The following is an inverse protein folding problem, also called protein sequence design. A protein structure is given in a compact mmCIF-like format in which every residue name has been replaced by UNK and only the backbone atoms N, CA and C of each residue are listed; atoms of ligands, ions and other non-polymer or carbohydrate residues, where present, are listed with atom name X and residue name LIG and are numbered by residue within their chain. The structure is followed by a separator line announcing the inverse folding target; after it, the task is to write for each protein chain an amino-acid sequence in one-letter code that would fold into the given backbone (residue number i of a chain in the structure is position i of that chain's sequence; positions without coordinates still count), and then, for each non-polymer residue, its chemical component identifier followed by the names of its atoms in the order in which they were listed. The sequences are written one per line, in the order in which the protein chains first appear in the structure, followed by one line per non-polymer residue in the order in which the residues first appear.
data_IF_130569381485
#
_entry.id   IF_130569381485
#
_cell.length_a   1.000
_cell.length_b   1.000
_cell.length_c   1.000
_cell.angle_alpha   90.00
_cell.angle_beta   90.00
_cell.angle_gamma   90.00
#
_symmetry.space_group_name_H-M   'P 1'
#
loop_
_entity.id
_entity.type
_entity.pdbx_description
1 polymer ?
#
# COMPACT_ATOMS: atom_id res chain seq x y z
N UNK A 1 18.52 3.11 3.65
CA UNK A 1 17.84 2.01 3.85
C UNK A 1 16.13 2.31 3.11
N UNK A 2 15.40 1.84 3.18
CA UNK A 2 14.10 1.74 1.84
C UNK A 2 13.19 1.00 2.78
N UNK A 3 11.93 1.48 2.37
CA UNK A 3 10.90 0.92 3.17
C UNK A 3 9.61 0.54 1.71
N UNK A 4 8.86 -0.53 2.51
CA UNK A 4 7.68 -0.79 1.72
C UNK A 4 6.59 -0.96 2.30
N UNK A 5 5.05 -0.40 1.26
CA UNK A 5 3.88 -0.11 2.18
C UNK A 5 3.13 -1.12 1.12
N UNK A 6 3.18 -1.80 1.62
CA UNK A 6 2.00 -3.14 0.42
C UNK A 6 0.22 -2.47 1.21
N UNK A 7 -0.83 -2.03 0.18
CA UNK A 7 -1.64 -2.00 0.29
C UNK A 7 -2.44 -2.74 -0.31
N UNK A 8 -3.25 -4.09 0.62
CA UNK A 8 -3.87 -5.16 0.02
C UNK A 8 -5.59 -4.56 0.11
N UNK A 9 -5.67 -4.33 -1.25
CA UNK A 9 -7.15 -4.02 -1.68
C UNK A 9 -7.76 -4.95 -1.96
N UNK A 10 -9.25 -5.23 -1.10
CA UNK A 10 -10.53 -5.99 -1.70
C UNK A 10 -11.39 -4.92 -3.10
N UNK A 11 -11.91 -5.70 -3.89
CA UNK A 11 -12.86 -5.59 -4.80
C UNK A 11 -13.51 -3.65 -4.32
N UNK A 12 -14.16 -3.74 -3.39
CA UNK A 12 -14.88 -2.69 -2.61
C UNK A 12 -14.09 -1.70 -3.22
N UNK A 13 -12.79 -1.65 -2.55
CA UNK A 13 -11.76 -0.37 -2.49
C UNK A 13 -11.29 -0.16 -3.89
N UNK A 14 -11.08 -1.02 -5.04
CA UNK A 14 -10.92 -0.95 -6.62
C UNK A 14 -11.89 -0.12 -6.71
N UNK A 15 -13.61 -0.44 -6.53
CA UNK A 15 -14.92 0.39 -6.33
C UNK A 15 -14.43 1.72 -6.41
N UNK A 16 -14.34 1.97 -5.31
CA UNK A 16 -13.83 3.63 -4.79
C UNK A 16 -12.85 4.18 -5.50
N UNK A 17 -12.00 4.06 -6.32
CA UNK A 17 -10.86 4.78 -6.97
C UNK A 17 -9.47 4.66 -5.73
N UNK A 18 -9.53 3.82 -5.34
CA UNK A 18 -8.79 4.30 -4.14
C UNK A 18 -7.05 3.95 -4.85
N UNK A 19 -6.71 2.77 -6.01
CA UNK A 19 -5.55 3.23 -6.77
C UNK A 19 -5.08 4.41 -6.99
N UNK A 20 -6.05 5.06 -8.15
CA UNK A 20 -5.95 6.62 -8.68
C UNK A 20 -5.18 7.48 -7.73
N UNK A 21 -6.12 7.51 -6.21
CA UNK A 21 -5.60 8.11 -4.78
C UNK A 21 -4.27 7.71 -4.61
N UNK A 22 -3.99 6.95 -4.56
CA UNK A 22 -3.05 6.48 -4.16
C UNK A 22 -1.38 6.92 -5.02
N UNK A 23 -1.87 7.06 -6.38
CA UNK A 23 -0.86 7.35 -7.10
C UNK A 23 -0.42 8.88 -7.04
N UNK A 24 -1.58 9.50 -6.57
CA UNK A 24 -1.72 11.07 -6.88
C UNK A 24 -0.80 11.47 -4.86
N UNK A 25 -0.83 10.51 -4.17
CA UNK A 25 -0.07 10.45 -2.53
C UNK A 25 1.36 10.01 -2.99
N UNK A 26 1.76 9.64 -4.54
CA UNK A 26 2.97 9.32 -4.77
C UNK A 26 4.12 10.43 -4.29
N UNK A 27 5.46 9.98 -3.87
CA UNK A 27 6.44 11.33 -3.79
C UNK A 27 7.15 11.04 -5.08
N UNK A 28 8.05 11.85 -5.13
CA UNK A 28 8.89 12.03 -6.61
C UNK A 28 9.35 10.84 -6.91
N UNK A 29 10.27 10.22 -5.59
CA UNK A 29 11.40 8.74 -5.86
C UNK A 29 10.58 8.02 -5.21
N UNK A 30 9.07 7.74 -5.27
CA UNK A 30 8.47 6.78 -4.51
C UNK A 30 8.58 5.61 -6.21
N UNK A 31 8.15 4.35 -6.33
CA UNK A 31 7.60 3.52 -7.22
C UNK A 31 6.48 2.91 -6.31
N UNK A 32 5.65 2.74 -7.34
CA UNK A 32 4.17 1.99 -7.13
C UNK A 32 4.64 0.93 -8.32
N UNK A 33 3.87 -0.92 -7.84
CA UNK A 33 4.00 -1.70 -8.61
C UNK A 33 2.58 -2.26 -8.11
N UNK A 34 1.51 -2.95 -9.10
CA UNK A 34 0.35 -3.35 -8.81
C UNK A 34 0.72 -4.85 -8.94
N UNK A 35 0.28 -5.84 -8.31
CA UNK A 35 0.27 -7.08 -8.19
C UNK A 35 -1.49 -7.36 -7.79
N UNK A 36 -2.35 -8.04 -8.86
CA UNK A 36 -3.38 -8.34 -9.10
C UNK A 36 -3.90 -10.07 -8.64
N UNK A 37 -4.91 -10.29 -8.30
CA UNK A 37 -5.29 -11.60 -8.14
C UNK A 37 -6.72 -11.31 -8.39
N UNK A 38 -7.54 -12.37 -8.88
CA UNK A 38 -9.04 -12.60 -9.14
C UNK A 38 -9.96 -11.76 -7.77
N UNK A 39 -9.19 -12.22 -6.45
CA UNK A 39 -10.12 -11.77 -5.08
C UNK A 39 -9.40 -10.49 -4.69
N UNK A 40 -8.42 -9.91 -4.80
CA UNK A 40 -7.50 -8.64 -4.94
C UNK A 40 -6.27 -8.23 -5.26
N UNK A 41 -6.34 -6.55 -5.40
CA UNK A 41 -5.14 -5.94 -5.73
C UNK A 41 -4.18 -5.47 -4.93
N UNK A 42 -2.89 -6.13 -4.87
CA UNK A 42 -1.63 -5.40 -4.03
C UNK A 42 -1.03 -3.87 -4.66
N UNK A 43 -1.33 -2.76 -3.58
CA UNK A 43 -0.56 -1.89 -4.37
C UNK A 43 1.04 -2.16 -3.41
N UNK A 44 2.33 -2.39 -4.17
CA UNK A 44 3.61 -1.79 -3.34
C UNK A 44 3.97 -0.69 -3.52
N UNK A 45 4.63 0.12 -2.89
CA UNK A 45 5.28 1.66 -2.63
C UNK A 45 5.99 1.44 -2.26
N UNK A 46 7.28 1.44 -2.65
CA UNK A 46 8.55 1.85 -2.35
C UNK A 46 8.67 2.77 -2.23
N UNK A 47 9.37 3.28 -1.28
CA UNK A 47 10.02 4.65 -0.58
C UNK A 47 11.45 4.63 -0.27
N UNK A 48 12.36 5.09 -1.32
CA UNK A 48 13.51 4.73 -1.04
C UNK A 48 13.99 6.09 0.15
N UNK A 49 15.19 6.18 0.77
CA UNK A 49 15.60 6.47 2.19
C UNK A 49 14.03 6.75 3.08
N UNK A 50 12.92 6.22 3.32
CA UNK A 50 12.40 5.80 3.92
C UNK A 50 12.08 4.87 4.75
N UNK A 51 12.00 5.40 6.35
CA UNK A 51 11.57 4.65 7.49
C UNK A 51 9.99 4.27 7.35
N UNK A 52 10.13 4.31 9.08
CA UNK A 52 9.08 3.59 9.70
C UNK A 52 8.21 4.87 9.62
N UNK A 53 8.35 6.10 10.05
CA UNK A 53 8.15 7.22 10.51
C UNK A 53 7.32 7.40 8.80
N UNK A 54 8.17 7.20 8.09
CA UNK A 54 7.47 7.55 6.56
C UNK A 54 6.45 6.86 6.21
N UNK A 55 6.42 5.66 6.34
CA UNK A 55 5.17 4.93 6.18
C UNK A 55 4.03 5.05 6.83
N UNK A 56 4.46 5.38 8.18
CA UNK A 56 2.89 5.52 8.64
C UNK A 56 2.52 7.19 8.72
N UNK A 57 3.59 8.23 7.93
CA UNK A 57 2.53 9.29 7.71
C UNK A 57 2.03 9.02 6.55
N UNK A 58 2.42 8.32 5.38
CA UNK A 58 1.54 7.79 4.12
C UNK A 58 0.24 7.33 4.38
N UNK A 59 0.33 6.02 5.25
CA UNK A 59 -0.94 5.64 5.85
C UNK A 59 -1.85 6.46 6.30
N UNK A 60 -1.85 7.69 7.47
CA UNK A 60 -2.55 8.54 7.76
C UNK A 60 -2.86 9.58 6.82
N UNK A 61 -2.16 9.65 5.99
CA UNK A 61 -2.79 10.50 4.84
C UNK A 61 -3.98 10.43 3.97
N UNK A 62 -3.42 8.58 3.64
CA UNK A 62 -4.51 7.57 2.94
C UNK A 62 -6.12 8.05 3.73
N UNK A 63 -5.66 7.61 4.86
CA UNK A 63 -6.82 7.34 6.19
C UNK A 63 -7.37 8.79 6.43
N UNK A 64 -6.57 10.13 6.22
CA UNK A 64 -7.41 11.18 6.46
C UNK A 64 -8.25 11.39 5.42
N UNK A 65 -7.50 11.11 3.86
CA UNK A 65 -8.76 11.34 2.53
C UNK A 65 -9.54 10.33 2.48
N UNK A 66 -9.50 9.23 2.93
CA UNK A 66 -10.97 8.22 3.36
C UNK A 66 -12.17 8.65 4.27
N UNK A 67 -12.03 9.56 5.25
CA UNK A 67 -12.38 9.73 5.77
C UNK A 67 -12.98 10.86 5.82
N UNK A 68 -12.49 11.80 5.03
CA UNK A 68 -13.34 13.17 4.60
C UNK A 68 -14.15 12.19 3.01
N UNK A 69 -13.25 11.53 2.51
CA UNK A 69 -14.29 11.45 1.39
C UNK A 69 -15.54 10.05 1.45
N UNK A 70 -15.70 9.58 2.69
CA UNK A 70 -16.56 8.20 2.51
C UNK A 70 -16.73 8.07 4.36
N UNK A 71 -15.93 8.71 4.76
CA UNK A 71 -16.44 8.55 6.37
C UNK A 71 -16.13 7.09 6.65
N UNK A 72 -15.18 6.56 5.94
CA UNK A 72 -14.64 5.20 6.22
C UNK A 72 -13.63 4.62 7.42
N UNK A 73 -13.29 3.97 7.86
CA UNK A 73 -11.86 3.38 8.27
C UNK A 73 -11.18 2.86 6.88
N UNK A 74 -9.96 2.55 6.95
CA UNK A 74 -9.23 1.97 5.87
C UNK A 74 -9.67 0.57 6.01
N UNK A 75 -10.10 -0.44 6.74
CA UNK A 75 -10.67 -1.74 6.83
C UNK A 75 -11.85 -1.67 6.33
N UNK A 76 -12.60 -0.72 6.86
CA UNK A 76 -14.15 -0.44 6.33
C UNK A 76 -13.89 -0.24 4.45
N UNK A 77 -13.41 0.32 4.05
CA UNK A 77 -13.23 0.52 2.48
C UNK A 77 -12.36 -0.35 1.95
N UNK A 78 -12.02 -1.43 2.73
CA UNK A 78 -11.36 -2.57 2.55
C UNK A 78 -9.87 -2.60 1.72
N UNK A 79 -9.16 -2.12 2.74
CA UNK A 79 -7.36 -1.65 2.84
C UNK A 79 -6.91 -1.75 3.65
N UNK A 80 -5.86 -2.90 3.61
CA UNK A 80 -5.06 -3.30 5.09
C UNK A 80 -3.54 -3.52 4.32
N UNK A 81 -2.99 -2.11 5.14
CA UNK A 81 -1.41 -2.01 5.04
C UNK A 81 -0.45 -3.25 5.93
N UNK A 82 0.24 -3.16 4.83
CA UNK A 82 1.77 -3.94 5.33
C UNK A 82 2.77 -3.27 5.15
N UNK A 83 3.66 -2.79 6.34
CA UNK A 83 5.35 -2.23 6.04
C UNK A 83 6.26 -3.68 6.40
N UNK A 84 7.18 -2.89 5.18
CA UNK A 84 7.98 -3.73 5.00
C UNK A 84 9.92 -3.24 4.99
N UNK A 85 10.41 -3.32 6.24
CA UNK A 85 11.88 -2.48 5.90
C UNK A 85 12.76 -3.37 4.93
N UNK A 86 12.95 -2.97 4.05
CA UNK A 86 14.15 -3.80 3.20
C UNK A 86 15.04 -3.74 3.62
N UNK A 87 15.98 -2.96 4.83
CA UNK A 87 17.20 -3.51 5.47
C UNK A 87 16.75 -4.78 5.87
N UNK A 88 16.19 -5.48 6.28
CA UNK A 88 15.78 -6.75 6.96
C UNK A 88 15.14 -7.90 6.14
N UNK A 89 15.31 -7.37 4.47
CA UNK A 89 14.69 -8.67 3.80
C UNK A 89 15.42 -8.15 2.22
N UNK A 90 15.80 -9.42 1.96
CA UNK A 90 16.43 -9.60 0.51
C UNK A 90 14.90 -8.88 -0.54
N UNK A 91 15.68 -8.65 -1.63
CA UNK A 91 14.36 -8.50 -2.40
C UNK A 91 13.51 -9.33 -3.06
N UNK A 92 14.17 -10.48 -3.06
CA UNK A 92 13.09 -12.31 -3.63
C UNK A 92 12.46 -11.72 -1.87
N UNK A 93 12.59 -11.93 -0.67
CA UNK A 93 11.67 -12.22 0.29
C UNK A 93 10.46 -11.28 0.18
N UNK A 94 11.24 -10.03 -0.30
CA UNK A 94 9.90 -9.05 -0.47
C UNK A 94 8.92 -9.74 -1.14
N UNK A 95 9.40 -9.61 -2.45
CA UNK A 95 8.69 -10.04 -3.61
C UNK A 95 7.50 -11.66 -3.33
N UNK A 96 7.95 -12.35 -2.83
CA UNK A 96 7.61 -13.66 -2.16
C UNK A 96 6.08 -13.22 -1.38
N UNK A 97 6.61 -12.31 -0.03
CA UNK A 97 5.70 -11.70 0.58
C UNK A 97 4.32 -10.82 -0.45
N UNK A 98 5.03 -9.76 -1.15
CA UNK A 98 3.59 -9.31 -1.58
C UNK A 98 2.85 -10.27 -3.00
N UNK A 99 3.62 -11.57 -3.28
CA UNK A 99 2.44 -12.55 -3.96
C UNK A 99 1.72 -13.35 -2.95
N UNK A 100 2.42 -13.36 -1.97
CA UNK A 100 1.53 -14.41 -0.68
C UNK A 100 0.12 -13.44 -0.59
N UNK A 101 0.68 -11.99 -0.58
CA UNK A 101 -0.39 -10.86 -0.15
C UNK A 101 -1.85 -11.30 -1.17
N UNK A 102 -1.22 -11.00 -2.85
CA UNK A 102 -2.32 -11.16 -3.13
C UNK A 102 -3.15 -12.45 -3.64
N UNK A 103 -2.38 -13.41 -3.62
CA UNK A 103 -3.07 -15.02 -3.73
C UNK A 103 -3.41 -15.66 -2.39
N UNK A 104 -2.55 -15.21 -1.11
CA UNK A 104 -3.42 -15.64 -0.25
C UNK A 104 -4.77 -15.35 0.54
#
# INVERSE_FOLDING_TARGET
PSIVVALECLPRAIAQDVPAQIHRFKRELDEIWEITSPQRTVLAILMPLGNLATAEGYIARLETWLQQKSSQSMAQAGIFPHVMPMDALSPMTTLERLHALAHG
#
